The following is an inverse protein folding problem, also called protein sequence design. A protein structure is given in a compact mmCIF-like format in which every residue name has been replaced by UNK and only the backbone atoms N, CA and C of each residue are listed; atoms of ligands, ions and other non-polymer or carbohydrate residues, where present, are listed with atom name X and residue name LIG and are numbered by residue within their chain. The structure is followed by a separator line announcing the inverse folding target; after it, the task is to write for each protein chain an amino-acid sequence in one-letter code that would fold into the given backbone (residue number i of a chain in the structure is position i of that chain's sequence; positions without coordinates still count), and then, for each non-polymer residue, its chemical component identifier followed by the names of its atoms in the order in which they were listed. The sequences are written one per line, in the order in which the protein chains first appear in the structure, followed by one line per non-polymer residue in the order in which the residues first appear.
data_IF_662279199821
#
_entry.id   IF_662279199821
#
_cell.length_a   1.000
_cell.length_b   1.000
_cell.length_c   1.000
_cell.angle_alpha   90.00
_cell.angle_beta   90.00
_cell.angle_gamma   90.00
#
_symmetry.space_group_name_H-M   'P 1'
#
loop_
_entity.id
_entity.type
_entity.pdbx_description
1 polymer ?
#
# COMPACT_ATOMS: atom_id res chain seq x y z
N UNK A 1 -14.15 2.74 23.98
CA UNK A 1 -13.69 2.30 22.84
C UNK A 1 -13.06 3.77 22.49
N UNK A 2 -11.93 2.96 21.64
CA UNK A 2 -10.61 3.98 21.11
C UNK A 2 -10.45 4.13 19.90
N UNK A 3 -10.69 5.17 19.37
CA UNK A 3 -10.62 5.66 17.96
C UNK A 3 -8.84 6.21 17.49
N UNK A 4 -8.25 5.49 16.59
CA UNK A 4 -7.09 6.27 16.15
C UNK A 4 -7.46 6.12 14.20
N UNK A 5 -6.43 7.71 14.43
CA UNK A 5 -6.23 8.49 13.11
C UNK A 5 -4.99 8.01 12.07
N UNK A 6 -4.98 8.01 10.75
CA UNK A 6 -3.88 8.26 10.16
C UNK A 6 -3.35 9.28 10.04
N UNK A 7 -2.07 9.84 10.00
CA UNK A 7 -1.53 11.35 9.98
C UNK A 7 -0.70 10.84 8.76
N UNK A 8 -0.13 10.56 8.36
CA UNK A 8 0.53 9.91 6.50
C UNK A 8 1.78 11.26 6.98
N UNK A 9 2.68 11.57 7.44
CA UNK A 9 3.42 13.01 7.70
C UNK A 9 3.92 12.93 6.48
N UNK A 10 3.13 13.82 5.89
CA UNK A 10 3.70 14.41 4.58
C UNK A 10 5.27 14.84 4.52
N UNK A 11 5.64 15.12 3.05
CA UNK A 11 7.09 15.51 2.98
C UNK A 11 6.56 17.19 3.11
N UNK A 12 7.79 17.70 2.90
CA UNK A 12 7.69 18.88 2.63
C UNK A 12 7.29 19.92 1.45
N UNK A 13 6.52 21.13 1.59
CA UNK A 13 5.88 21.33 0.59
C UNK A 13 6.78 22.30 -0.55
N UNK A 14 6.77 21.52 -1.55
CA UNK A 14 7.39 22.25 -2.62
C UNK A 14 6.28 22.95 -4.09
N UNK A 15 7.08 23.96 -4.58
CA UNK A 15 5.85 24.66 -5.20
C UNK A 15 5.52 23.69 -6.34
N UNK A 16 4.54 23.60 -6.70
CA UNK A 16 4.35 22.73 -8.45
C UNK A 16 4.90 23.10 -9.50
N UNK A 17 5.85 22.63 -10.24
CA UNK A 17 6.35 22.95 -11.36
C UNK A 17 6.06 21.67 -12.57
N UNK A 18 5.18 20.90 -12.49
CA UNK A 18 4.63 19.40 -13.65
C UNK A 18 3.59 20.71 -14.17
N UNK A 19 3.41 20.18 -15.67
CA UNK A 19 2.37 20.63 -16.26
C UNK A 19 1.28 19.73 -16.25
N UNK A 20 1.01 18.76 -15.46
CA UNK A 20 0.25 18.14 -15.19
C UNK A 20 -1.00 17.88 -14.70
N UNK A 21 -2.48 17.87 -14.82
CA UNK A 21 -3.00 17.83 -13.16
C UNK A 21 -3.80 16.30 -13.30
N UNK A 22 -3.63 16.09 -11.77
CA UNK A 22 -3.80 14.82 -11.28
C UNK A 22 -5.09 14.34 -10.71
N UNK A 23 -6.05 13.78 -10.97
CA UNK A 23 -7.49 13.04 -10.15
C UNK A 23 -7.07 12.18 -9.24
N UNK A 24 -7.27 12.17 -8.26
CA UNK A 24 -7.08 11.14 -7.11
C UNK A 24 -8.25 10.76 -6.94
N UNK A 25 -8.67 9.17 -7.01
CA UNK A 25 -9.95 8.72 -6.68
C UNK A 25 -9.94 7.99 -5.30
N UNK A 26 -11.22 7.77 -5.13
CA UNK A 26 -11.18 6.89 -3.75
C UNK A 26 -10.64 5.98 -3.64
N UNK A 27 -9.40 5.14 -2.77
CA UNK A 27 -9.07 4.28 -2.85
C UNK A 27 -10.25 3.09 -3.20
N UNK A 28 -10.36 1.72 -3.27
CA UNK A 28 -10.99 0.67 -3.80
C UNK A 28 -10.54 -0.06 -2.47
N UNK A 29 -11.55 -1.13 -2.23
CA UNK A 29 -11.27 -1.49 -1.03
C UNK A 29 -12.04 -3.40 -1.34
N UNK A 30 -10.85 -4.52 -0.78
CA UNK A 30 -11.90 -5.19 -0.41
C UNK A 30 -12.92 -5.56 0.90
N UNK A 31 -13.63 -6.23 1.28
CA UNK A 31 -14.93 -5.57 1.53
C UNK A 31 -14.88 -5.90 3.34
N UNK A 32 -13.98 -6.33 3.85
CA UNK A 32 -13.39 -6.72 5.36
C UNK A 32 -12.63 -5.03 5.82
N UNK A 33 -12.08 -4.62 4.40
CA UNK A 33 -11.34 -2.91 4.95
C UNK A 33 -12.83 -1.90 4.63
N UNK A 34 -13.84 -2.37 4.49
CA UNK A 34 -14.96 -1.04 4.27
C UNK A 34 -15.09 -0.53 5.52
N UNK A 35 -14.85 -1.03 6.83
CA UNK A 35 -15.14 -0.65 8.02
C UNK A 35 -14.42 -0.24 8.67
N UNK A 36 -14.39 0.16 9.94
CA UNK A 36 -13.41 1.17 10.72
C UNK A 36 -13.12 0.00 11.83
N UNK A 37 -13.32 -0.98 11.62
CA UNK A 37 -12.61 -2.28 12.31
C UNK A 37 -10.96 -2.20 12.03
N UNK A 38 -10.05 -2.43 13.27
CA UNK A 38 -8.92 -2.22 13.02
C UNK A 38 -8.39 -4.42 13.35
N UNK A 39 -8.28 -4.38 11.93
CA UNK A 39 -7.83 -6.31 11.62
C UNK A 39 -6.45 -6.51 11.93
N UNK A 40 -6.36 -7.81 12.97
CA UNK A 40 -5.12 -8.78 13.12
C UNK A 40 -5.42 -9.90 12.82
N UNK A 41 -4.20 -10.72 12.54
CA UNK A 41 -3.72 -11.68 12.71
C UNK A 41 -2.91 -12.47 13.14
N UNK A 42 -3.19 -13.74 14.08
CA UNK A 42 -2.25 -14.40 14.88
C UNK A 42 -1.18 -15.74 14.02
N UNK A 43 -1.93 -15.97 12.79
CA UNK A 43 -1.37 -17.20 11.89
C UNK A 43 -2.30 -16.86 10.70
N UNK A 44 -1.42 -17.88 9.99
CA UNK A 44 -2.27 -18.08 8.78
C UNK A 44 -3.51 -18.22 8.82
N UNK A 45 -4.59 -17.76 7.85
CA UNK A 45 -5.76 -17.82 7.59
C UNK A 45 -6.74 -17.31 8.57
N UNK A 46 -6.15 -16.83 9.80
CA UNK A 46 -6.71 -16.21 10.67
C UNK A 46 -6.87 -14.98 10.56
N UNK A 47 -8.22 -14.20 10.81
CA UNK A 47 -8.63 -13.19 10.63
C UNK A 47 -9.36 -12.45 12.32
N UNK A 48 -9.14 -11.31 12.57
CA UNK A 48 -9.68 -10.65 14.13
C UNK A 48 -9.72 -9.62 13.83
N UNK A 49 -10.38 -8.49 14.79
CA UNK A 49 -10.82 -7.30 14.84
C UNK A 49 -10.63 -6.84 16.16
N UNK A 50 -9.98 -6.10 16.90
CA UNK A 50 -9.54 -5.61 18.28
C UNK A 50 -11.24 -4.97 18.45
N UNK A 51 -11.87 -5.48 19.84
CA UNK A 51 -13.25 -5.21 20.10
C UNK A 51 -13.06 -3.98 20.83
N UNK A 52 -12.32 -2.75 21.24
CA UNK A 52 -12.45 -1.80 21.93
C UNK A 52 -11.55 -0.88 21.34
N UNK A 53 -10.89 -0.96 20.18
CA UNK A 53 -9.59 -0.24 19.29
C UNK A 53 -10.20 -0.41 17.87
N UNK A 54 -10.22 1.02 17.10
CA UNK A 54 -11.15 1.07 15.86
C UNK A 54 -10.04 2.33 14.88
N UNK A 55 -10.36 2.28 14.01
CA UNK A 55 -10.25 3.39 13.08
C UNK A 55 -10.94 4.76 12.97
N UNK A 56 -10.95 5.75 13.04
CA UNK A 56 -11.52 6.86 12.94
C UNK A 56 -12.16 6.76 11.61
N UNK A 57 -12.21 6.53 10.54
CA UNK A 57 -13.14 5.96 9.71
C UNK A 57 -12.35 4.67 8.90
N UNK A 58 -13.19 4.16 7.45
CA UNK A 58 -12.11 3.07 7.04
C UNK A 58 -11.10 3.48 6.45
N UNK A 59 -10.40 2.52 6.87
CA UNK A 59 -8.45 3.05 6.11
C UNK A 59 -8.87 3.69 4.76
N UNK A 60 -9.81 2.96 3.40
CA UNK A 60 -9.53 3.90 2.66
C UNK A 60 -10.04 5.27 2.75
N UNK A 61 -10.72 5.70 3.05
CA UNK A 61 -11.45 7.20 3.65
C UNK A 61 -10.47 8.04 3.97
N UNK A 62 -9.53 7.41 4.96
CA UNK A 62 -8.44 8.15 5.83
C UNK A 62 -7.25 8.06 4.66
N UNK A 63 -6.94 7.08 4.21
CA UNK A 63 -5.93 7.40 2.90
C UNK A 63 -6.02 8.41 1.77
N UNK A 64 -7.27 8.55 1.52
CA UNK A 64 -7.40 9.80 -0.08
C UNK A 64 -6.86 10.86 0.47
N UNK A 65 -7.56 11.56 1.74
CA UNK A 65 -6.55 12.90 1.81
C UNK A 65 -4.80 12.61 1.89
N UNK A 66 -4.24 11.43 2.52
CA UNK A 66 -3.13 11.75 2.73
C UNK A 66 -2.66 11.34 1.54
N UNK A 67 -2.69 10.59 0.39
CA UNK A 67 -2.56 10.23 -1.01
C UNK A 67 -2.14 11.74 -1.72
N UNK A 68 -3.52 12.38 -1.35
CA UNK A 68 -3.80 13.85 -2.16
C UNK A 68 -2.66 14.91 -1.24
N UNK A 69 -2.51 15.07 -0.08
CA UNK A 69 -1.60 16.16 0.14
C UNK A 69 -0.01 15.41 -0.08
N UNK A 70 0.22 14.49 -0.11
CA UNK A 70 1.72 13.70 -0.30
C UNK A 70 1.98 14.24 -2.20
N UNK A 71 0.90 14.02 -2.80
CA UNK A 71 1.40 14.34 -4.54
C UNK A 71 1.16 15.47 -4.30
N UNK A 72 0.70 16.56 -3.72
CA UNK A 72 0.35 18.01 -3.88
C UNK A 72 1.60 18.63 -3.18
N UNK A 73 2.13 17.93 -2.34
CA UNK A 73 3.51 18.73 -1.75
C UNK A 73 4.70 18.18 -2.70
N UNK A 74 4.52 16.77 -3.37
CA UNK A 74 5.85 16.81 -4.39
C UNK A 74 6.15 17.85 -5.71
N UNK A 75 5.00 18.84 -5.59
CA UNK A 75 4.96 19.65 -6.49
C UNK A 75 5.01 19.25 -8.22
N UNK A 76 5.16 18.34 -8.31
CA UNK A 76 5.94 17.35 -9.50
C UNK A 76 4.08 17.15 -10.73
N UNK A 77 2.95 17.83 -9.97
CA UNK A 77 2.13 18.25 -10.87
C UNK A 77 1.52 19.32 -10.62
N UNK A 78 1.10 20.43 -11.98
CA UNK A 78 0.24 21.37 -12.48
C UNK A 78 -0.98 21.55 -11.14
N UNK A 79 -1.67 20.31 -10.65
CA UNK A 79 -2.64 20.26 -9.88
C UNK A 79 -3.14 19.37 -9.24
N UNK A 80 -3.47 19.03 -8.11
CA UNK A 80 -3.75 17.45 -7.87
C UNK A 80 -5.00 17.83 -6.75
N UNK A 81 -6.41 17.09 -7.06
CA UNK A 81 -7.54 16.82 -6.95
C UNK A 81 -8.32 15.50 -6.44
N UNK A 82 -8.92 15.93 -5.58
CA UNK A 82 -9.91 14.21 -5.18
C UNK A 82 -11.52 14.58 -5.54
N UNK A 83 -11.94 13.19 -5.81
CA UNK A 83 -13.09 13.49 -5.56
C UNK A 83 -13.95 13.59 -4.60
N UNK A 84 -15.30 14.49 -4.52
CA UNK A 84 -16.06 14.67 -5.82
C UNK A 84 -15.06 15.74 -6.91
N UNK A 85 -15.05 15.61 -7.80
CA UNK A 85 -14.38 17.04 -8.45
C UNK A 85 -15.15 16.61 -10.12
N UNK A 86 -15.72 17.82 -10.54
CA UNK A 86 -16.49 17.32 -12.15
C UNK A 86 -15.58 18.65 -13.26
N UNK A 87 -14.17 18.69 -13.19
CA UNK A 87 -13.52 19.80 -13.88
C UNK A 87 -12.60 18.09 -15.07
N UNK A 88 -11.85 18.56 -15.49
CA UNK A 88 -11.17 17.61 -16.78
C UNK A 88 -9.68 17.86 -15.98
N UNK A 89 -9.13 16.47 -16.04
CA UNK A 89 -7.29 16.17 -15.44
C UNK A 89 -6.88 15.38 -16.77
N UNK A 90 -5.44 15.35 -16.70
CA UNK A 90 -4.29 14.68 -17.62
C UNK A 90 -4.58 13.43 -17.45
N UNK A 91 -4.50 13.22 -15.83
CA UNK A 91 -4.17 12.05 -15.36
C UNK A 91 -5.41 11.36 -14.50
N UNK A 92 -5.68 10.34 -14.09
CA UNK A 92 -6.58 9.97 -13.10
C UNK A 92 -5.60 8.44 -12.05
N UNK A 93 -5.30 8.66 -11.18
CA UNK A 93 -4.81 7.97 -10.21
C UNK A 93 -6.10 7.00 -8.93
N UNK A 94 -6.06 5.46 -9.32
CA UNK A 94 -6.71 4.37 -8.85
C UNK A 94 -6.25 4.03 -8.08
N UNK A 95 -6.55 3.73 -6.74
CA UNK A 95 -5.95 2.72 -6.09
C UNK A 95 -6.56 1.94 -5.26
N UNK A 96 -6.29 0.43 -4.80
CA UNK A 96 -6.66 -0.73 -4.44
C UNK A 96 -5.96 -1.03 -3.31
N UNK A 97 -6.31 -1.09 -2.24
CA UNK A 97 -6.20 -1.45 -0.69
C UNK A 97 -6.48 -2.76 -0.70
N UNK A 98 -5.34 -3.46 -0.49
CA UNK A 98 -5.53 -4.89 -0.32
C UNK A 98 -5.65 -5.68 1.12
N UNK A 99 -4.69 -5.13 1.53
CA UNK A 99 -4.21 -5.45 3.11
C UNK A 99 -3.61 -4.12 3.69
N UNK A 100 -4.30 -4.38 4.96
CA UNK A 100 -4.16 -3.52 5.79
C UNK A 100 -4.40 -4.01 7.45
N UNK A 101 -3.37 -4.39 8.12
CA UNK A 101 -3.47 -4.98 9.11
C UNK A 101 -2.24 -5.34 10.31
N UNK A 102 -2.70 -5.40 11.50
CA UNK A 102 -1.13 -6.17 12.64
C UNK A 102 -0.77 -7.81 12.47
N UNK A 103 0.09 -8.28 12.23
CA UNK A 103 0.35 -9.34 12.26
C UNK A 103 0.89 -9.60 13.35
N UNK A 104 0.50 -10.33 14.18
CA UNK A 104 1.65 -10.72 15.28
C UNK A 104 2.10 -12.17 15.05
N UNK A 105 3.41 -12.60 15.97
CA UNK A 105 4.13 -13.68 15.88
C UNK A 105 4.79 -13.61 17.15
N UNK A 106 3.98 -14.34 18.27
CA UNK A 106 4.70 -14.44 19.61
C UNK A 106 4.24 -13.07 20.43
N UNK A 107 5.35 -12.78 20.75
CA UNK A 107 6.07 -11.81 21.76
C UNK A 107 6.18 -10.46 20.68
N UNK A 108 5.98 -10.57 19.38
CA UNK A 108 6.43 -9.59 18.62
C UNK A 108 5.06 -9.05 17.75
N UNK A 109 5.05 -8.18 16.85
CA UNK A 109 3.89 -7.71 15.76
C UNK A 109 4.52 -6.78 14.63
N UNK A 110 3.66 -6.92 13.99
CA UNK A 110 4.20 -6.21 12.79
C UNK A 110 2.97 -5.52 11.73
N UNK A 111 3.11 -4.41 11.03
CA UNK A 111 1.82 -4.17 10.42
C UNK A 111 2.17 -4.14 8.97
N UNK A 112 1.03 -5.04 8.35
CA UNK A 112 1.07 -5.33 6.94
C UNK A 112 -0.16 -4.09 6.21
N UNK A 113 0.77 -3.54 5.52
CA UNK A 113 -0.15 -2.77 4.03
C UNK A 113 0.62 -3.36 3.22
N UNK A 114 -0.48 -3.29 2.03
CA UNK A 114 -0.15 -3.49 0.75
C UNK A 114 -1.82 -2.67 0.13
N UNK A 115 -0.79 -2.06 -1.40
CA UNK A 115 -1.55 -1.32 -2.14
C UNK A 115 -0.97 -1.42 -3.89
N UNK A 116 -2.49 -1.47 -4.49
CA UNK A 116 -2.28 -1.46 -6.03
C UNK A 116 -2.57 0.22 -6.16
N UNK A 117 -1.42 0.61 -7.32
CA UNK A 117 -2.17 1.60 -7.60
C UNK A 117 -1.84 1.78 -9.33
N UNK A 118 -2.44 2.35 -10.08
CA UNK A 118 -3.04 2.46 -11.42
C UNK A 118 -3.12 3.59 -12.15
N UNK A 119 -2.32 4.21 -12.83
CA UNK A 119 -1.78 5.39 -13.57
C UNK A 119 -2.72 5.32 -15.00
N UNK A 120 -3.67 6.20 -14.80
CA UNK A 120 -4.33 6.60 -16.56
C UNK A 120 -4.49 7.56 -17.22
N UNK A 121 -4.05 7.62 -18.57
CA UNK A 121 -4.49 9.17 -19.11
C UNK A 121 -5.64 9.45 -19.61
N UNK A 122 -6.28 10.66 -18.84
CA UNK A 122 -7.63 10.67 -19.19
C UNK A 122 -8.67 10.75 -20.53
N UNK A 123 -7.39 11.68 -21.29
CA UNK A 123 -7.21 11.68 -23.14
C UNK A 123 -7.42 10.46 -23.20
N UNK A 124 -6.86 9.49 -22.99
CA UNK A 124 -6.64 8.20 -24.26
C UNK A 124 -7.33 7.14 -23.77
N UNK A 125 -7.84 7.48 -22.27
CA UNK A 125 -8.43 6.34 -21.01
C UNK A 125 -7.42 4.91 -21.50
N UNK A 126 -6.24 5.12 -21.41
CA UNK A 126 -5.26 3.71 -21.66
C UNK A 126 -4.35 3.75 -19.95
N UNK A 127 -3.99 2.71 -19.53
CA UNK A 127 -3.12 2.30 -18.20
C UNK A 127 -2.32 2.85 -18.77
N UNK A 128 -1.60 3.76 -18.07
CA UNK A 128 -0.06 4.04 -18.43
C UNK A 128 1.06 3.37 -17.39
N UNK A 129 0.70 2.70 -16.45
CA UNK A 129 1.09 1.97 -15.83
C UNK A 129 0.43 1.32 -14.13
N UNK A 130 0.95 0.47 -13.97
CA UNK A 130 0.14 -0.09 -12.61
C UNK A 130 1.45 -1.20 -11.83
N UNK A 131 1.17 -0.49 -10.68
CA UNK A 131 2.25 -1.32 -9.67
C UNK A 131 1.85 -1.54 -7.67
N UNK A 132 2.47 -2.73 -7.78
CA UNK A 132 2.14 -3.07 -5.97
C UNK A 132 2.54 -2.54 -4.95
N UNK A 133 2.75 -2.14 -4.18
CA UNK A 133 3.17 -1.08 -3.20
C UNK A 133 3.15 -2.43 -2.23
N UNK A 134 4.18 -2.50 -1.00
CA UNK A 134 3.96 -3.64 0.05
C UNK A 134 5.05 -2.58 1.14
N UNK A 135 4.41 -2.88 2.50
CA UNK A 135 5.20 -2.51 3.96
C UNK A 135 5.01 -3.36 5.03
N UNK A 136 5.77 -3.85 5.54
CA UNK A 136 6.15 -4.61 7.10
C UNK A 136 6.87 -3.43 7.72
N UNK A 137 5.93 -3.20 8.65
CA UNK A 137 6.93 -2.37 10.01
C UNK A 137 6.24 -3.22 10.99
N UNK A 138 7.79 -3.31 11.95
CA UNK A 138 7.28 -3.71 13.14
C UNK A 138 7.05 -2.52 14.21
N UNK A 139 6.23 -2.97 14.66
CA UNK A 139 5.35 -2.39 16.15
C UNK A 139 6.44 -2.27 17.03
N UNK A 140 6.14 -1.34 17.81
CA UNK A 140 7.15 -0.78 19.47
C UNK A 140 6.71 -2.18 20.17
N UNK A 141 5.34 -2.19 19.79
CA UNK A 141 4.93 -2.86 21.19
C UNK A 141 3.77 -3.84 20.11
N UNK A 142 3.82 -5.39 20.90
CA UNK A 142 2.47 -6.11 20.26
C UNK A 142 1.25 -5.46 21.22
N UNK A 143 0.69 -4.43 20.72
CA UNK A 143 -0.42 -4.06 21.40
C UNK A 143 -1.30 -3.15 20.11
N UNK A 144 -2.70 -2.83 20.41
CA UNK A 144 -3.41 -1.78 19.17
C UNK A 144 -2.62 -0.51 18.62
N UNK A 145 -2.08 -0.51 19.62
CA UNK A 145 -1.50 1.42 19.55
C UNK A 145 -0.12 1.18 18.97
N UNK A 146 0.67 0.29 19.09
CA UNK A 146 1.75 0.02 18.51
C UNK A 146 1.75 -0.64 17.09
N UNK A 147 0.74 -1.54 17.05
CA UNK A 147 0.04 -1.39 15.40
C UNK A 147 -0.43 0.39 15.02
N UNK A 148 -1.07 1.07 15.49
CA UNK A 148 -1.34 2.70 14.89
C UNK A 148 -0.25 3.14 14.81
N UNK A 149 0.95 2.83 15.23
CA UNK A 149 2.03 3.22 15.46
C UNK A 149 3.41 2.75 13.83
N UNK A 150 3.46 1.66 13.85
CA UNK A 150 3.60 0.67 13.06
C UNK A 150 2.16 1.25 11.34
N UNK A 151 1.52 1.53 11.46
CA UNK A 151 0.58 1.88 10.43
C UNK A 151 0.92 3.32 9.76
N UNK A 152 0.77 3.98 10.63
CA UNK A 152 1.10 5.55 10.40
C UNK A 152 2.33 5.47 9.63
N UNK A 153 3.97 4.38 10.00
CA UNK A 153 4.90 4.85 9.22
C UNK A 153 5.00 3.62 7.92
N UNK A 154 4.25 2.69 8.01
CA UNK A 154 4.00 1.92 6.59
C UNK A 154 3.08 3.03 5.56
N UNK A 155 1.96 3.43 6.04
CA UNK A 155 1.29 4.57 5.21
C UNK A 155 2.46 5.31 4.52
N UNK A 156 3.42 6.17 5.56
CA UNK A 156 4.54 6.93 5.65
C UNK A 156 5.42 6.60 4.09
N UNK A 157 5.89 5.03 4.39
CA UNK A 157 6.47 4.63 3.25
C UNK A 157 6.08 4.40 2.02
N UNK A 158 4.52 4.10 1.66
CA UNK A 158 4.03 3.48 0.90
C UNK A 158 3.55 5.05 0.24
N UNK A 159 3.34 5.90 0.72
CA UNK A 159 2.79 7.26 -0.20
C UNK A 159 4.09 7.55 -0.19
N UNK A 160 4.95 7.71 0.28
CA UNK A 160 6.46 8.12 -0.58
C UNK A 160 6.65 6.86 -1.62
N UNK A 161 6.11 6.33 -1.29
CA UNK A 161 7.02 5.40 -2.68
C UNK A 161 6.05 5.67 -3.95
N UNK A 162 4.74 5.52 -3.74
CA UNK A 162 3.63 5.80 -4.48
C UNK A 162 3.61 7.33 -5.15
N UNK A 163 3.99 8.21 -4.48
CA UNK A 163 4.67 9.18 -4.83
C UNK A 163 5.13 9.47 -6.24
N UNK A 164 6.64 9.13 -5.66
CA UNK A 164 7.93 8.88 -6.61
C UNK A 164 7.66 7.82 -7.79
N UNK A 165 7.14 6.97 -7.77
CA UNK A 165 6.30 5.92 -8.85
C UNK A 165 5.51 6.72 -10.04
N UNK A 166 4.71 7.77 -9.26
CA UNK A 166 3.94 8.32 -10.15
C UNK A 166 4.24 9.80 -11.20
N UNK A 167 5.61 10.14 -10.07
CA UNK A 167 6.41 11.43 -10.69
C UNK A 167 7.40 10.90 -11.80
N UNK A 168 7.60 9.64 -12.12
CA UNK A 168 8.65 8.79 -13.35
C UNK A 168 7.85 8.07 -13.77
N UNK A 169 6.93 7.94 -13.87
CA UNK A 169 5.98 7.38 -14.89
C UNK A 169 5.85 8.04 -16.22
N UNK A 170 6.45 8.15 -17.33
CA UNK A 170 6.80 9.06 -18.53
C UNK A 170 5.36 9.25 -19.03
N UNK A 171 4.84 10.07 -20.00
CA UNK A 171 3.85 10.37 -20.67
C UNK A 171 3.53 9.45 -21.57
N UNK A 172 2.70 9.26 -22.02
CA UNK A 172 2.53 7.75 -23.30
C UNK A 172 2.62 8.58 -24.41
N UNK A 173 3.67 9.19 -24.41
CA UNK A 173 3.86 10.50 -25.77
C UNK A 173 5.24 10.51 -26.37
N UNK A 174 5.74 9.29 -26.38
CA UNK A 174 6.76 8.89 -27.73
C UNK A 174 7.62 7.96 -27.10
N UNK A 175 6.61 6.65 -27.96
CA UNK A 175 7.06 5.37 -27.86
C UNK A 175 8.21 5.31 -29.58
N UNK A 176 9.20 5.79 -29.64
CA UNK A 176 10.75 5.03 -30.26
C UNK A 176 11.20 4.06 -29.44
N UNK A 177 11.30 3.02 -29.75
CA UNK A 177 12.05 1.82 -29.66
C UNK A 177 12.36 1.38 -28.36
N UNK A 178 12.04 0.19 -27.64
CA UNK A 178 12.29 -0.26 -26.67
C UNK A 178 12.62 -1.27 -27.64
N UNK A 179 13.85 -2.12 -27.35
CA UNK A 179 14.01 -3.45 -27.55
C UNK A 179 14.03 -4.54 -26.96
N UNK A 180 13.17 -5.44 -26.91
CA UNK A 180 12.54 -7.06 -26.71
C UNK A 180 13.11 -7.50 -25.54
N UNK A 181 12.68 -7.57 -24.40
CA UNK A 181 13.33 -8.63 -23.62
C UNK A 181 13.47 -9.95 -23.82
N UNK A 182 14.62 -10.36 -24.06
CA UNK A 182 14.97 -11.82 -23.94
C UNK A 182 15.35 -12.24 -22.55
N UNK A 183 14.05 -13.22 -22.11
CA UNK A 183 14.33 -13.89 -21.22
C UNK A 183 15.30 -15.14 -20.93
N UNK A 184 16.15 -14.67 -20.53
CA UNK A 184 17.13 -15.47 -19.86
C UNK A 184 16.87 -16.29 -18.28
N UNK A 185 16.24 -17.48 -18.68
CA UNK A 185 16.08 -18.06 -17.50
C UNK A 185 16.69 -18.15 -16.51
N UNK A 186 15.86 -17.45 -15.37
CA UNK A 186 16.38 -17.88 -14.12
C UNK A 186 15.69 -19.24 -13.20
N UNK A 187 16.05 -19.61 -12.87
CA UNK A 187 15.38 -20.92 -12.36
C UNK A 187 15.71 -20.79 -10.57
N UNK A 188 14.35 -20.63 -10.43
CA UNK A 188 14.19 -20.17 -8.91
C UNK A 188 13.96 -21.89 -8.23
N UNK A 189 14.92 -22.47 -7.41
CA UNK A 189 15.20 -23.53 -6.75
C UNK A 189 14.58 -23.24 -4.84
N UNK A 190 13.19 -23.79 -4.72
CA UNK A 190 12.85 -23.90 -4.22
C UNK A 190 13.21 -25.25 -3.13
N UNK A 191 14.23 -24.82 -2.09
CA UNK A 191 14.27 -26.17 -1.35
C UNK A 191 13.40 -25.95 -0.10
N UNK A 192 12.76 -26.67 0.44
CA UNK A 192 11.74 -27.35 1.40
C UNK A 192 12.64 -28.04 2.38
N UNK A 193 12.75 -27.59 3.36
CA UNK A 193 13.71 -27.65 4.35
C UNK A 193 12.51 -29.18 5.21
N UNK A 194 12.62 -30.12 4.58
CA UNK A 194 11.55 -31.06 5.74
C UNK A 194 12.71 -31.53 6.74
N UNK A 195 12.39 -30.92 8.18
CA UNK A 195 13.41 -31.56 9.14
C UNK A 195 12.75 -32.94 9.49
N UNK A 196 14.19 -33.61 9.40
CA UNK A 196 14.33 -35.29 9.74
C UNK A 196 13.79 -35.68 11.10
N UNK A 197 13.03 -36.81 11.23
CA UNK A 197 12.70 -36.91 12.71
C UNK A 197 12.50 -38.49 12.39
N UNK A 198 12.64 -39.11 12.18
CA UNK A 198 12.54 -40.42 12.74
C UNK A 198 13.51 -41.31 11.98
N UNK A 199 14.21 -41.86 13.03
CA UNK A 199 14.83 -43.17 13.47
C UNK A 199 15.75 -43.14 15.19
N UNK A 200 14.93 -43.65 16.02
CA UNK A 200 15.30 -44.63 16.67
C UNK A 200 14.32 -45.33 17.55
N UNK A 201 13.72 -46.27 17.14
CA UNK A 201 12.77 -47.24 17.95
C UNK A 201 12.97 -48.70 17.45
N UNK A 202 14.38 -49.52 17.00
CA UNK A 202 14.29 -50.56 16.82
C UNK A 202 15.74 -51.01 17.41
N UNK A 203 15.70 -51.88 18.86
CA UNK A 203 16.64 -53.15 18.80
C UNK A 203 16.41 -52.88 20.44
N UNK A 204 16.28 -54.57 20.81
CA UNK A 204 16.12 -55.14 22.54
C UNK A 204 14.57 -54.97 23.12
N UNK A 205 13.88 -55.99 23.25
CA UNK A 205 14.49 -57.41 24.10
C UNK A 205 15.45 -57.23 25.00
#
# INVERSE_FOLDING_TARGET
MTSYRLEGIPPAVVTPHGQRSLLVVTPTTVSNLKTRAMLYTEGPYQAGSFAINQWQAPPAQMLLPLIVTHLQNSGGFSAVVAQPFTGATDLRLTTQLLIFQQEFSGSQSQFHLEMVATLVSVKTNQIMASRRFSAFVTAPEPTPYGGVVAANRAVAQVLQQLTQWCLQTPGSGNRSHLPSPHWSRVKIKYTIAVSQFCLLQNHLR
#
